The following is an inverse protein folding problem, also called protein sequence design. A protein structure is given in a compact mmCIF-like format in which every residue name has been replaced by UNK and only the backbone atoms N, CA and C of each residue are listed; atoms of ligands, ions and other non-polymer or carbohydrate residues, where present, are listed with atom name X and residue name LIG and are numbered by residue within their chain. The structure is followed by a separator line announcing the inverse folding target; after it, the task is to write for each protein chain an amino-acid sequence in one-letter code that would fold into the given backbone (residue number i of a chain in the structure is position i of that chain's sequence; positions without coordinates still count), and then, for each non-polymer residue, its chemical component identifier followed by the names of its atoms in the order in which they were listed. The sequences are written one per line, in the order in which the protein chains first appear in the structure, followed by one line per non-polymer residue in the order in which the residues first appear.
data_IF_773486019526
#
_entry.id   IF_773486019526
#
_cell.length_a   1.000
_cell.length_b   1.000
_cell.length_c   1.000
_cell.angle_alpha   90.00
_cell.angle_beta   90.00
_cell.angle_gamma   90.00
#
_symmetry.space_group_name_H-M   'P 1'
#
loop_
_entity.id
_entity.type
_entity.pdbx_description
1 polymer ?
#
# COMPACT_ATOMS: atom_id res chain seq x y z
N UNK A 1 -49.21 35.90 22.42
CA UNK A 1 -48.17 35.73 21.13
C UNK A 1 -46.34 36.33 21.84
N UNK A 2 -45.78 35.75 21.37
CA UNK A 2 -45.38 34.71 20.23
C UNK A 2 -44.30 33.57 20.48
N UNK A 3 -44.78 32.82 20.96
CA UNK A 3 -43.40 31.20 21.38
C UNK A 3 -43.40 30.37 20.49
N UNK A 4 -44.28 30.70 19.15
CA UNK A 4 -44.11 29.73 17.98
C UNK A 4 -42.89 30.06 16.95
N UNK A 5 -42.11 31.36 17.13
CA UNK A 5 -41.25 31.85 15.86
C UNK A 5 -39.87 31.64 16.68
N UNK A 6 -39.98 31.14 17.41
CA UNK A 6 -37.94 30.52 18.14
C UNK A 6 -37.60 29.38 17.16
N UNK A 7 -38.86 28.13 17.50
CA UNK A 7 -37.85 27.04 16.95
C UNK A 7 -37.49 26.92 15.05
N UNK A 8 -38.75 27.93 14.84
CA UNK A 8 -38.17 28.39 13.15
C UNK A 8 -37.05 29.21 12.84
N UNK A 9 -36.89 29.85 13.87
CA UNK A 9 -35.58 31.24 13.79
C UNK A 9 -34.70 30.01 13.86
N UNK A 10 -34.55 28.96 14.88
CA UNK A 10 -33.36 28.10 14.99
C UNK A 10 -33.27 27.00 14.11
N UNK A 11 -34.24 26.33 13.60
CA UNK A 11 -34.12 25.96 12.01
C UNK A 11 -33.28 26.43 10.99
N UNK A 12 -33.96 28.01 10.31
CA UNK A 12 -33.34 28.86 9.57
C UNK A 12 -32.09 29.14 10.11
N UNK A 13 -31.94 29.36 10.89
CA UNK A 13 -30.17 29.25 11.84
C UNK A 13 -29.24 27.99 10.95
N UNK A 14 -29.78 26.61 11.47
CA UNK A 14 -29.52 25.29 11.07
C UNK A 14 -28.74 25.21 9.75
N UNK A 15 -29.72 25.49 9.07
CA UNK A 15 -29.82 25.00 7.00
C UNK A 15 -28.83 26.07 7.08
N UNK A 16 -28.88 27.30 7.48
CA UNK A 16 -28.37 28.74 6.49
C UNK A 16 -27.07 28.14 6.64
N UNK A 17 -26.36 27.54 8.39
CA UNK A 17 -24.88 26.79 8.21
C UNK A 17 -24.69 25.79 7.78
N UNK A 18 -25.20 24.70 8.00
CA UNK A 18 -25.52 23.60 6.67
C UNK A 18 -25.25 23.42 5.57
N UNK A 19 -25.87 24.94 4.54
CA UNK A 19 -25.55 25.22 3.64
C UNK A 19 -24.68 25.71 3.31
N UNK A 20 -23.63 27.18 4.19
CA UNK A 20 -22.37 27.39 4.15
C UNK A 20 -21.49 26.29 4.15
N UNK A 21 -21.54 25.10 4.80
CA UNK A 21 -20.82 24.25 5.40
C UNK A 21 -20.43 23.16 4.19
N UNK A 22 -21.57 23.31 3.41
CA UNK A 22 -21.87 22.44 2.10
C UNK A 22 -21.18 23.01 1.04
N UNK A 23 -21.28 24.03 1.02
CA UNK A 23 -20.87 25.07 -0.32
C UNK A 23 -19.69 25.23 0.34
N UNK A 24 -18.66 25.36 1.14
CA UNK A 24 -17.46 25.35 1.68
C UNK A 24 -16.45 24.14 1.04
N UNK A 25 -17.24 23.14 1.46
CA UNK A 25 -16.63 21.42 1.59
C UNK A 25 -16.40 21.33 0.31
N UNK A 26 -17.81 22.02 -0.98
CA UNK A 26 -17.64 21.50 -2.17
C UNK A 26 -17.25 21.94 -3.00
N UNK A 27 -16.92 23.72 -2.35
CA UNK A 27 -15.66 24.32 -3.17
C UNK A 27 -14.18 23.70 -2.76
N UNK A 28 -13.98 23.41 -1.73
CA UNK A 28 -12.67 22.79 -1.68
C UNK A 28 -12.17 21.17 -2.36
N UNK A 29 -13.38 20.71 -2.14
CA UNK A 29 -13.38 19.12 -3.04
C UNK A 29 -13.13 20.03 -4.26
N UNK A 30 -13.53 20.66 -5.31
CA UNK A 30 -13.51 21.12 -6.56
C UNK A 30 -12.56 21.24 -6.73
N UNK A 31 -11.77 22.59 -5.90
CA UNK A 31 -10.34 22.85 -5.89
C UNK A 31 -9.47 21.68 -5.49
N UNK A 32 -9.59 20.58 -5.44
CA UNK A 32 -8.84 19.91 -5.05
C UNK A 32 -8.63 18.86 -6.60
N UNK A 33 -9.34 18.58 -6.77
CA UNK A 33 -10.10 18.24 -7.97
C UNK A 33 -9.28 18.80 -9.33
N UNK A 34 -9.39 20.10 -9.41
CA UNK A 34 -8.80 21.09 -10.49
C UNK A 34 -8.00 21.06 -10.39
N UNK A 35 -6.98 20.49 -8.99
CA UNK A 35 -5.65 20.70 -8.92
C UNK A 35 -5.20 19.29 -9.54
N UNK A 36 -6.03 18.36 -9.20
CA UNK A 36 -5.18 16.60 -10.11
C UNK A 36 -5.78 16.61 -11.11
N UNK A 37 -6.45 17.54 -12.18
CA UNK A 37 -6.29 18.04 -13.02
C UNK A 37 -5.16 18.39 -14.09
N UNK A 38 -4.85 19.97 -12.90
CA UNK A 38 -4.07 20.61 -13.87
C UNK A 38 -2.21 20.06 -13.33
N UNK A 39 -2.30 18.85 -12.52
CA UNK A 39 -1.02 18.12 -12.25
C UNK A 39 -1.33 17.13 -13.55
N UNK A 40 -1.88 17.10 -14.24
CA UNK A 40 -2.17 15.99 -15.14
C UNK A 40 -2.10 16.62 -16.72
N UNK A 41 -1.54 17.81 -17.22
CA UNK A 41 -1.09 18.50 -18.11
C UNK A 41 0.34 17.64 -18.96
N UNK A 42 0.05 16.51 -19.56
CA UNK A 42 1.08 16.15 -20.39
C UNK A 42 2.02 17.07 -20.84
N UNK A 43 3.31 17.38 -20.33
CA UNK A 43 4.17 17.24 -21.35
C UNK A 43 4.90 16.80 -22.44
N UNK A 44 4.35 16.97 -23.46
CA UNK A 44 4.28 16.66 -24.76
C UNK A 44 5.45 17.44 -24.98
N UNK A 45 6.61 16.23 -24.81
CA UNK A 45 7.90 16.33 -25.61
C UNK A 45 9.26 17.46 -25.13
N UNK A 46 10.08 16.97 -24.59
CA UNK A 46 11.29 16.87 -25.04
C UNK A 46 12.18 15.60 -25.07
N UNK A 47 12.86 14.96 -26.10
CA UNK A 47 13.30 13.82 -25.82
C UNK A 47 14.67 14.52 -25.44
N UNK A 48 14.80 14.37 -23.53
CA UNK A 48 16.20 14.59 -23.22
C UNK A 48 15.99 13.61 -22.00
N UNK A 49 17.25 12.58 -22.18
CA UNK A 49 17.15 11.22 -21.05
C UNK A 49 17.04 12.30 -19.94
N UNK A 50 16.23 11.86 -18.70
CA UNK A 50 16.48 12.47 -17.10
C UNK A 50 15.69 11.15 -16.49
N UNK A 51 16.18 10.31 -16.34
CA UNK A 51 16.20 9.01 -15.28
C UNK A 51 17.80 8.49 -15.75
N UNK A 52 18.83 9.06 -14.81
CA UNK A 52 19.74 8.12 -15.24
C UNK A 52 19.23 6.85 -14.70
N UNK A 53 19.01 5.58 -15.85
CA UNK A 53 19.08 4.08 -15.64
C UNK A 53 20.23 4.16 -14.49
N UNK A 54 19.49 3.43 -13.60
CA UNK A 54 20.36 3.79 -12.06
C UNK A 54 21.43 2.65 -12.75
N UNK A 55 22.47 3.61 -12.49
CA UNK A 55 23.78 2.63 -13.23
C UNK A 55 24.14 1.90 -12.57
N UNK A 56 24.02 0.38 -13.06
CA UNK A 56 23.98 -0.74 -12.40
C UNK A 56 25.61 -0.59 -12.03
N UNK A 57 26.21 -1.28 -11.14
CA UNK A 57 27.50 -0.65 -10.59
C UNK A 57 28.52 -1.35 -11.11
N UNK A 58 29.34 -1.54 -12.09
CA UNK A 58 30.38 -1.69 -13.01
C UNK A 58 31.39 -1.94 -12.01
N UNK A 59 31.33 -3.16 -11.67
CA UNK A 59 32.68 -4.33 -10.63
C UNK A 59 32.61 -3.60 -9.25
N UNK A 60 32.16 -4.54 -8.59
CA UNK A 60 32.36 -6.01 -7.25
C UNK A 60 31.07 -6.71 -7.23
N UNK A 61 30.98 -7.44 -6.99
CA UNK A 61 30.00 -8.33 -6.16
C UNK A 61 29.43 -7.88 -5.06
N UNK A 62 30.04 -7.15 -4.28
CA UNK A 62 29.60 -6.27 -2.55
C UNK A 62 29.00 -5.25 -3.29
N UNK A 63 29.57 -4.28 -3.97
CA UNK A 63 28.84 -3.27 -4.53
C UNK A 63 27.24 -3.46 -4.90
N UNK A 64 27.14 -4.72 -6.06
CA UNK A 64 26.13 -5.19 -6.56
C UNK A 64 25.56 -5.81 -5.72
N UNK A 65 25.96 -7.01 -4.38
CA UNK A 65 25.20 -7.03 -3.20
C UNK A 65 24.13 -5.97 -2.51
N UNK A 66 25.34 -4.86 -2.54
CA UNK A 66 24.80 -3.70 -1.33
C UNK A 66 23.41 -3.50 -2.18
N UNK A 67 23.77 -2.86 -3.29
CA UNK A 67 22.72 -1.94 -4.24
C UNK A 67 21.53 -2.79 -4.34
N UNK A 68 21.66 -4.65 -4.39
CA UNK A 68 20.81 -5.07 -4.56
C UNK A 68 20.00 -5.38 -2.99
N UNK A 69 20.08 -5.43 -2.66
CA UNK A 69 20.12 -5.27 -0.89
C UNK A 69 19.69 -4.38 0.00
N UNK A 70 19.89 -3.20 -0.82
CA UNK A 70 19.33 -1.68 -0.40
C UNK A 70 17.96 -1.47 -1.28
N UNK A 71 18.30 -2.05 -2.74
CA UNK A 71 16.65 -1.58 -3.72
C UNK A 71 15.80 -2.74 -3.37
N UNK A 72 16.20 -4.24 -2.79
CA UNK A 72 15.26 -5.29 -2.30
C UNK A 72 14.88 -5.20 -1.06
N UNK A 73 15.48 -4.28 -0.43
CA UNK A 73 14.43 -3.81 1.28
C UNK A 73 13.97 -2.58 1.14
N UNK A 74 14.80 -1.29 0.43
CA UNK A 74 13.74 -0.02 -0.14
C UNK A 74 13.02 -0.17 0.97
N UNK A 75 11.51 0.32 0.43
CA UNK A 75 10.11 0.57 1.24
C UNK A 75 9.55 -0.45 1.69
N UNK A 76 9.76 -1.99 1.35
CA UNK A 76 9.17 -2.99 1.63
C UNK A 76 9.16 -2.66 3.17
N UNK A 77 7.54 -3.76 3.57
CA UNK A 77 7.28 -3.78 4.90
C UNK A 77 8.22 -4.71 5.37
N UNK A 78 8.60 -4.23 6.84
CA UNK A 78 9.41 -5.22 7.37
C UNK A 78 9.03 -6.20 8.71
N UNK A 79 8.86 -7.29 9.04
CA UNK A 79 8.68 -8.03 10.44
C UNK A 79 9.61 -8.74 10.75
N UNK A 80 9.73 -8.39 12.61
CA UNK A 80 11.15 -9.34 12.84
C UNK A 80 11.86 -8.22 13.42
N UNK A 81 12.73 -8.58 14.41
CA UNK A 81 14.05 -7.25 14.95
C UNK A 81 14.81 -6.70 13.59
N UNK A 82 14.19 -5.19 13.46
CA UNK A 82 15.07 -4.47 12.28
C UNK A 82 16.77 -4.68 12.39
N UNK A 83 17.36 -4.94 13.72
CA UNK A 83 18.69 -5.46 13.96
C UNK A 83 19.14 -6.85 13.26
N UNK A 84 17.79 -7.55 12.79
CA UNK A 84 18.05 -9.26 12.99
C UNK A 84 19.87 -9.61 11.63
N UNK A 85 20.48 -10.61 11.81
CA UNK A 85 21.72 -10.29 10.93
C UNK A 85 21.12 -11.31 9.79
N UNK A 86 19.98 -11.45 9.78
CA UNK A 86 19.50 -12.33 8.70
C UNK A 86 18.20 -11.46 8.05
N UNK A 87 18.28 -11.20 6.86
CA UNK A 87 17.06 -10.42 6.38
C UNK A 87 17.05 -11.65 4.87
N UNK A 88 15.50 -11.83 4.97
CA UNK A 88 14.83 -12.30 3.77
C UNK A 88 13.96 -11.27 3.14
N UNK A 89 14.39 -11.46 1.79
CA UNK A 89 13.38 -10.05 1.02
C UNK A 89 12.37 -11.40 0.38
N UNK A 90 11.46 -10.99 0.40
CA UNK A 90 10.22 -12.01 -0.02
C UNK A 90 9.58 -11.62 -1.54
N UNK A 91 9.79 -11.39 -2.85
CA UNK A 91 8.85 -10.77 -3.76
C UNK A 91 7.74 -12.19 -3.87
N UNK A 92 6.39 -11.20 -3.83
CA UNK A 92 5.24 -12.38 -3.14
C UNK A 92 3.95 -12.24 -3.92
N UNK A 93 2.87 -12.67 -4.46
CA UNK A 93 1.58 -12.69 -4.86
C UNK A 93 0.51 -13.53 -3.80
N UNK A 94 -0.17 -13.00 -3.11
CA UNK A 94 -1.30 -13.13 -2.40
C UNK A 94 -2.24 -14.51 -2.64
N UNK A 95 -2.53 -14.75 -4.63
CA UNK A 95 -3.10 -15.90 -5.03
C UNK A 95 -2.26 -16.82 -5.70
N UNK A 96 -0.71 -16.68 -5.88
CA UNK A 96 -0.09 -17.45 -5.84
C UNK A 96 -0.09 -18.98 -4.86
N UNK A 97 -0.58 -20.05 -5.49
CA UNK A 97 -0.36 -21.43 -4.45
C UNK A 97 1.07 -21.50 -3.97
N UNK A 98 2.38 -21.61 -4.43
CA UNK A 98 3.57 -21.72 -4.54
C UNK A 98 3.89 -20.51 -3.15
N UNK A 99 3.48 -19.05 -3.41
CA UNK A 99 3.79 -17.84 -2.16
C UNK A 99 2.82 -18.30 -0.80
N UNK A 100 1.99 -18.93 -1.01
CA UNK A 100 0.81 -19.60 0.08
C UNK A 100 1.48 -20.36 0.93
N UNK A 101 2.19 -21.62 0.20
CA UNK A 101 3.13 -22.07 1.05
C UNK A 101 4.29 -21.50 1.57
N UNK A 102 4.75 -20.45 0.55
CA UNK A 102 6.28 -20.08 1.48
C UNK A 102 6.11 -19.17 2.53
N UNK A 103 4.76 -18.71 3.02
CA UNK A 103 4.18 -17.83 3.99
C UNK A 103 4.22 -18.72 4.93
N UNK A 104 3.52 -20.01 5.29
CA UNK A 104 3.50 -20.64 5.90
C UNK A 104 5.00 -21.45 6.71
N UNK A 105 6.05 -21.26 5.54
CA UNK A 105 7.45 -22.19 5.87
C UNK A 105 8.16 -20.62 6.46
N UNK A 106 8.06 -19.21 6.25
CA UNK A 106 8.70 -17.90 6.77
C UNK A 106 7.92 -18.05 7.96
N UNK A 107 6.86 -18.10 8.15
CA UNK A 107 5.96 -17.83 9.57
C UNK A 107 6.72 -18.80 10.51
N UNK A 108 6.64 -20.20 10.15
CA UNK A 108 7.46 -21.07 11.05
C UNK A 108 8.54 -20.50 11.51
N UNK A 109 9.73 -19.78 10.19
CA UNK A 109 11.56 -19.84 10.28
C UNK A 109 10.98 -18.38 11.57
N UNK A 110 10.45 -17.01 11.24
CA UNK A 110 10.14 -16.04 12.22
C UNK A 110 9.97 -16.48 13.56
N UNK A 111 8.83 -17.46 13.84
CA UNK A 111 8.58 -18.26 14.75
C UNK A 111 9.85 -18.92 15.51
N UNK A 112 10.89 -20.05 15.34
CA UNK A 112 11.88 -20.82 15.58
C UNK A 112 13.22 -19.69 15.58
N UNK A 113 13.29 -18.65 14.76
CA UNK A 113 14.41 -17.79 14.80
C UNK A 113 14.36 -16.52 15.17
N UNK A 114 13.59 -16.44 16.64
CA UNK A 114 13.10 -14.95 16.83
C UNK A 114 14.42 -14.28 17.02
N UNK A 115 14.20 -13.10 16.87
CA UNK A 115 15.30 -12.32 16.95
C UNK A 115 16.53 -12.16 16.19
N UNK A 116 16.68 -13.21 15.17
CA UNK A 116 17.58 -13.74 14.08
C UNK A 116 17.57 -13.00 12.72
N UNK A 117 15.89 -13.29 12.49
CA UNK A 117 15.94 -13.07 11.37
C UNK A 117 14.39 -12.33 11.05
N UNK A 118 14.57 -11.21 9.98
CA UNK A 118 13.85 -10.52 9.70
C UNK A 118 13.28 -10.45 8.14
N UNK A 119 12.05 -10.20 8.19
CA UNK A 119 11.47 -10.58 6.45
C UNK A 119 10.82 -9.19 6.19
N UNK A 120 11.53 -8.77 4.82
CA UNK A 120 10.91 -7.44 4.07
C UNK A 120 10.12 -8.15 2.81
N UNK A 121 9.02 -7.69 2.60
CA UNK A 121 8.05 -8.25 1.52
C UNK A 121 7.83 -7.17 0.78
N UNK A 122 7.52 -7.92 -0.61
CA UNK A 122 7.74 -6.48 -1.74
C UNK A 122 6.70 -7.75 -2.50
N UNK A 123 5.53 -7.05 -2.97
CA UNK A 123 4.47 -7.12 -3.79
C UNK A 123 4.88 -7.66 -5.38
N UNK A 124 4.64 -9.06 -5.80
CA UNK A 124 4.85 -9.29 -7.27
C UNK A 124 3.73 -9.91 -7.42
N UNK A 125 2.91 -9.09 -7.99
CA UNK A 125 1.38 -9.78 -8.38
C UNK A 125 1.68 -10.24 -9.69
N UNK A 126 1.59 -11.83 -10.30
CA UNK A 126 1.26 -11.76 -11.62
C UNK A 126 0.37 -11.86 -12.67
N UNK A 127 -0.08 -11.18 -13.78
CA UNK A 127 -0.84 -10.76 -14.77
C UNK A 127 -1.69 -11.80 -14.94
N UNK A 128 -1.34 -12.62 -14.36
CA UNK A 128 -2.04 -14.41 -14.34
C UNK A 128 -3.12 -14.96 -13.11
N UNK A 129 -3.04 -13.34 -12.65
CA UNK A 129 -3.35 -13.65 -11.26
C UNK A 129 -4.64 -12.24 -11.00
N UNK A 130 -6.12 -13.08 -11.22
CA UNK A 130 -6.98 -12.24 -11.42
C UNK A 130 -7.57 -10.76 -10.20
N UNK A 131 -7.13 -11.47 -9.37
CA UNK A 131 -7.16 -10.57 -8.08
C UNK A 131 -5.63 -10.16 -6.94
N UNK A 132 -4.30 -10.72 -7.94
CA UNK A 132 -2.96 -10.28 -6.90
C UNK A 132 -3.11 -8.87 -6.74
N UNK A 133 -3.20 -8.56 -7.84
CA UNK A 133 -3.18 -6.63 -7.76
C UNK A 133 -4.14 -5.86 -7.26
N UNK A 134 -5.45 -6.49 -6.77
CA UNK A 134 -6.85 -5.69 -6.10
C UNK A 134 -5.83 -6.23 -4.01
N UNK A 135 -5.35 -7.48 -3.80
CA UNK A 135 -5.04 -7.93 -3.00
C UNK A 135 -4.10 -6.96 -2.45
N UNK A 136 -2.82 -6.89 -3.66
CA UNK A 136 -1.51 -5.82 -2.92
C UNK A 136 -2.25 -4.69 -3.00
N UNK A 137 -3.06 -4.45 -3.82
CA UNK A 137 -3.18 -2.57 -3.17
C UNK A 137 -4.01 -2.43 -1.66
N UNK A 138 -4.88 -3.43 -1.89
CA UNK A 138 -5.57 -4.11 -0.08
C UNK A 138 -4.82 -4.08 1.27
N UNK A 139 -3.64 -4.30 0.43
CA UNK A 139 -2.30 -4.32 1.75
C UNK A 139 -1.76 -3.67 1.92
N UNK A 140 -1.24 -2.52 0.77
CA UNK A 140 -0.42 -1.61 0.65
C UNK A 140 -1.79 -0.50 1.65
N UNK A 141 -2.90 -0.32 1.35
CA UNK A 141 -3.87 0.64 2.38
C UNK A 141 -4.31 0.11 3.62
N UNK A 142 -3.90 -1.44 3.57
CA UNK A 142 -3.46 -1.71 5.70
C UNK A 142 -2.34 -1.19 5.83
N UNK A 143 -0.92 -1.00 5.24
CA UNK A 143 0.57 -0.30 5.15
C UNK A 143 0.04 1.08 5.70
N UNK A 144 -0.48 2.10 4.75
CA UNK A 144 -0.95 2.95 5.10
C UNK A 144 -1.57 3.52 6.55
N UNK A 145 -2.62 2.17 7.53
CA UNK A 145 -2.82 2.10 8.66
C UNK A 145 -1.84 1.92 9.40
N UNK A 146 -0.77 1.30 9.11
CA UNK A 146 -0.12 0.46 10.34
C UNK A 146 -0.34 -0.73 10.10
N UNK A 147 -1.06 -1.55 9.49
CA UNK A 147 -1.86 -2.91 9.71
C UNK A 147 -1.78 -3.67 8.59
N UNK A 148 -0.50 -3.80 7.65
CA UNK A 148 0.04 -3.62 6.26
C UNK A 148 0.19 -5.63 6.99
N UNK A 149 0.82 -6.11 8.08
CA UNK A 149 0.74 -7.76 8.45
C UNK A 149 -0.41 -8.29 8.66
N UNK A 150 -1.15 -7.25 9.60
CA UNK A 150 -2.40 -8.40 9.79
C UNK A 150 -3.39 -8.58 8.34
N UNK A 151 -3.26 -7.75 7.93
CA UNK A 151 -4.00 -7.66 6.14
C UNK A 151 -3.18 -9.15 5.35
N UNK A 152 -2.18 -8.78 5.25
CA UNK A 152 -1.18 -9.82 5.00
C UNK A 152 -1.24 -11.12 5.09
N UNK A 153 -1.53 -11.52 6.49
CA UNK A 153 -1.65 -12.80 6.97
C UNK A 153 -3.12 -13.36 6.89
N UNK A 154 -4.16 -12.22 6.92
CA UNK A 154 -5.47 -12.48 6.40
C UNK A 154 -6.01 -13.13 4.83
N UNK A 155 -4.93 -12.02 4.06
CA UNK A 155 -5.12 -12.67 2.65
C UNK A 155 -4.36 -13.98 2.01
N UNK A 156 -3.07 -14.55 2.76
CA UNK A 156 -2.61 -15.60 2.49
C UNK A 156 -3.38 -16.74 3.35
N UNK A 157 -4.29 -16.62 4.44
CA UNK A 157 -5.58 -17.24 5.52
C UNK A 157 -6.50 -17.55 4.34
N UNK A 158 -7.03 -16.44 3.63
CA UNK A 158 -8.44 -16.77 2.83
C UNK A 158 -7.95 -17.40 1.85
N UNK A 159 -7.02 -17.43 1.20
CA UNK A 159 -6.90 -18.86 -0.41
C UNK A 159 -6.55 -19.73 0.43
N UNK A 160 -6.08 -20.29 1.93
CA UNK A 160 -6.20 -21.61 1.97
C UNK A 160 -7.11 -22.22 2.37
N UNK A 161 -8.11 -21.39 2.75
CA UNK A 161 -9.69 -21.35 3.21
C UNK A 161 -11.09 -21.74 1.79
N UNK A 162 -10.54 -21.50 0.99
CA UNK A 162 -10.87 -21.69 -0.33
C UNK A 162 -10.99 -22.40 -1.31
N UNK A 163 -9.22 -23.16 -1.71
CA UNK A 163 -8.94 -24.21 -2.02
C UNK A 163 -8.82 -23.71 -3.72
N UNK A 164 -8.19 -24.76 -4.34
CA UNK A 164 -7.98 -24.25 -5.79
C UNK A 164 -8.66 -24.24 -7.17
N UNK A 165 -9.95 -24.17 -6.20
CA UNK A 165 -11.37 -24.36 -7.16
C UNK A 165 -12.24 -23.77 -6.59
N UNK A 166 -11.99 -22.39 -5.90
CA UNK A 166 -13.47 -21.47 -5.61
C UNK A 166 -13.14 -20.47 -6.95
N UNK A 167 -14.36 -21.16 -7.90
CA UNK A 167 -15.01 -20.33 -8.77
C UNK A 167 -15.88 -21.55 -9.10
#
# INVERSE_FOLDING_TARGET
MDTRIKPLALLLVLVSVLLVVQVALSATILRHLARLEAGHSLEAGTDQAINPEPSVPRSNSQEVFAYVKEASVGDAFVRGDPSAPVTIIEFSDFQCPFCNQAYLILKQLLQNYQGKIKLAYRHYPLASHEYAYLAALAAEAAGEQGKFWEMHDLLFESVAKEGPTAR
#
